data_IF_053512153752
#
_entry.id   IF_053512153752
#
_cell.length_a   1.000
_cell.length_b   1.000
_cell.length_c   1.000
_cell.angle_alpha   90.00
_cell.angle_beta   90.00
_cell.angle_gamma   90.00
#
_symmetry.space_group_name_H-M   'P 1'
#
loop_
_entity.id
_entity.type
_entity.pdbx_description
1 polymer ?
#
# COMPACT_ATOMS: atom_id res chain seq x y z
N UNK A 1 20.42 6.43 9.85
CA UNK A 1 18.80 6.14 8.99
C UNK A 1 18.37 4.99 8.35
N UNK A 2 17.82 4.12 8.27
CA UNK A 2 17.97 2.26 7.64
C UNK A 2 17.15 3.03 6.34
N UNK A 3 18.35 2.73 5.11
CA UNK A 3 17.78 2.74 3.67
C UNK A 3 16.55 2.47 3.48
N UNK A 4 15.62 3.05 3.68
CA UNK A 4 14.03 2.27 2.76
C UNK A 4 13.98 2.59 1.46
N UNK A 5 13.74 1.27 1.24
CA UNK A 5 13.09 1.73 -0.42
C UNK A 5 12.17 2.71 -0.64
N UNK A 6 12.51 3.87 -1.14
CA UNK A 6 11.40 5.18 -1.50
C UNK A 6 10.76 4.55 -2.82
N UNK A 7 10.95 3.72 -3.49
CA UNK A 7 10.03 3.12 -4.06
C UNK A 7 9.02 2.28 -3.97
N UNK A 8 9.11 1.36 -2.60
CA UNK A 8 8.51 0.75 -1.82
C UNK A 8 7.41 1.59 -1.36
N UNK A 9 7.89 2.54 -0.75
CA UNK A 9 7.27 3.43 -0.07
C UNK A 9 5.96 4.07 -1.09
N UNK A 10 6.38 4.63 -1.96
CA UNK A 10 5.34 5.02 -3.12
C UNK A 10 4.55 3.85 -2.96
N UNK A 11 4.94 2.58 -3.92
CA UNK A 11 3.66 1.85 -4.44
C UNK A 11 2.93 1.51 -2.97
N UNK A 12 3.36 1.25 -2.02
CA UNK A 12 2.64 1.10 -0.56
C UNK A 12 1.61 2.30 -0.71
N UNK A 13 2.01 3.23 -0.44
CA UNK A 13 1.31 4.69 -0.53
C UNK A 13 -0.30 4.55 -1.31
N UNK A 14 0.16 4.49 -2.61
CA UNK A 14 -0.94 3.86 -3.55
C UNK A 14 -2.05 3.22 -3.85
N UNK A 15 -1.23 1.74 -3.34
CA UNK A 15 -1.86 0.71 -2.50
C UNK A 15 -3.08 1.38 -1.73
N UNK A 16 -2.64 1.77 -0.72
CA UNK A 16 -3.82 2.16 0.34
C UNK A 16 -4.84 3.44 -0.33
N UNK A 17 -4.79 4.34 -0.85
CA UNK A 17 -5.26 4.81 -1.44
C UNK A 17 -6.36 4.51 -2.20
N UNK A 18 -6.01 3.48 -3.59
CA UNK A 18 -6.51 2.63 -3.95
C UNK A 18 -7.85 1.80 -3.29
N UNK A 19 -7.23 1.05 -2.70
CA UNK A 19 -8.01 -0.29 -1.10
C UNK A 19 -8.78 0.88 -0.87
N UNK A 20 -8.88 1.79 -0.28
CA UNK A 20 -9.75 2.53 0.40
C UNK A 20 -10.71 3.12 -0.24
N UNK A 21 -10.19 3.64 -1.34
CA UNK A 21 -11.17 4.03 -2.59
C UNK A 21 -12.76 2.81 -2.89
N UNK A 22 -11.62 1.09 -2.85
CA UNK A 22 -12.53 0.06 -2.93
C UNK A 22 -13.78 -0.11 -2.10
N UNK A 23 -12.57 0.29 -0.82
CA UNK A 23 -14.13 -0.28 0.38
C UNK A 23 -14.33 0.99 0.87
N UNK A 24 -14.56 1.86 0.40
CA UNK A 24 -15.48 3.04 0.46
C UNK A 24 -16.55 3.14 -1.10
N UNK A 25 -16.71 2.43 -1.99
CA UNK A 25 -17.57 2.31 -3.33
C UNK A 25 -18.86 1.28 -2.69
N UNK A 26 -20.02 2.55 -2.62
CA UNK A 26 -21.17 1.35 -2.28
C UNK A 26 -22.14 2.07 -3.05
N UNK A 27 -23.52 1.64 -3.05
CA UNK A 27 -24.31 2.13 -4.35
C UNK A 27 -25.10 3.02 -3.38
N UNK A 28 -25.73 4.15 -4.39
CA UNK A 28 -26.03 5.33 -4.17
C UNK A 28 -27.37 4.97 -3.10
N UNK A 29 -26.87 5.39 -2.11
CA UNK A 29 -28.03 5.49 -0.60
C UNK A 29 -27.65 4.69 0.11
N UNK A 30 -26.46 3.87 -0.04
CA UNK A 30 -26.53 2.30 1.28
C UNK A 30 -24.72 3.34 1.70
N UNK A 31 -24.39 2.52 3.02
CA UNK A 31 -23.23 2.13 3.60
C UNK A 31 -22.53 1.44 3.07
N UNK A 32 -20.65 1.78 2.88
CA UNK A 32 -20.14 0.70 2.47
C UNK A 32 -20.31 -0.69 3.08
N UNK A 33 -20.56 -1.77 3.03
CA UNK A 33 -20.71 -2.63 3.83
C UNK A 33 -19.76 -3.98 3.82
N UNK A 34 -18.94 -3.50 3.98
CA UNK A 34 -17.51 -4.45 3.70
C UNK A 34 -17.24 -4.90 5.20
N UNK A 35 -17.06 -6.04 5.67
CA UNK A 35 -16.42 -6.89 6.60
C UNK A 35 -15.58 -6.07 7.22
N UNK A 36 -15.20 -6.11 8.84
CA UNK A 36 -14.83 -5.07 9.47
C UNK A 36 -12.98 -6.06 9.23
N UNK A 37 -12.94 -7.02 8.74
CA UNK A 37 -11.63 -7.47 9.03
C UNK A 37 -10.74 -7.17 7.42
N UNK A 38 -11.74 -6.57 6.26
CA UNK A 38 -11.32 -6.64 5.50
C UNK A 38 -10.54 -5.38 5.41
N UNK A 39 -10.71 -4.15 5.98
CA UNK A 39 -9.50 -2.98 6.54
C UNK A 39 -8.25 -3.80 6.76
N UNK A 40 -8.41 -4.73 7.60
CA UNK A 40 -7.34 -5.21 7.86
C UNK A 40 -5.90 -5.28 6.49
N UNK A 41 -6.60 -5.56 5.42
CA UNK A 41 -5.58 -5.68 4.18
C UNK A 41 -5.01 -4.80 3.96
N UNK A 42 -5.44 -3.56 4.33
CA UNK A 42 -4.86 -1.48 3.88
C UNK A 42 -3.25 -2.02 4.46
N UNK A 43 -2.85 -2.12 6.25
CA UNK A 43 -1.77 -2.38 6.83
C UNK A 43 -0.92 -3.31 6.27
N UNK A 44 -1.66 -4.47 5.87
CA UNK A 44 -1.31 -5.94 5.95
C UNK A 44 -0.41 -5.67 4.72
N UNK A 45 -1.06 -5.48 3.85
CA UNK A 45 -0.78 -4.80 1.90
C UNK A 45 0.46 -4.05 1.66
N UNK A 46 0.74 -2.69 2.67
CA UNK A 46 1.31 -2.10 2.79
C UNK A 46 2.82 -3.01 3.49
N UNK A 47 2.07 -3.41 4.23
CA UNK A 47 3.84 -4.11 5.03
C UNK A 47 4.27 -5.26 3.86
N UNK A 48 3.54 -5.94 3.35
CA UNK A 48 3.98 -6.69 2.33
C UNK A 48 4.83 -6.18 1.18
N UNK A 49 4.47 -4.80 0.50
CA UNK A 49 4.74 -4.45 -0.50
C UNK A 49 6.25 -3.59 -0.16
N UNK A 50 6.24 -2.86 1.23
CA UNK A 50 7.43 -2.34 1.61
C UNK A 50 8.62 -3.27 2.01
N UNK A 51 8.01 -4.61 2.91
CA UNK A 51 8.90 -5.73 2.69
C UNK A 51 8.98 -6.24 1.32
N UNK A 52 8.67 -6.30 -0.03
CA UNK A 52 8.81 -7.10 -0.86
C UNK A 52 9.85 -5.99 -1.23
N UNK A 53 9.35 -4.62 -1.31
CA UNK A 53 10.72 -3.60 -1.92
C UNK A 53 12.46 -3.53 -1.45
N UNK A 54 11.77 -4.06 0.18
CA UNK A 54 12.85 -3.41 1.37
C UNK A 54 14.16 -5.10 0.52
N UNK A 55 13.85 -6.04 0.72
CA UNK A 55 13.97 -7.09 0.59
C UNK A 55 14.74 -8.37 -0.57
N UNK A 56 13.36 -8.30 -1.32
CA UNK A 56 13.67 -8.98 -2.44
C UNK A 56 14.06 -8.06 -3.99
N UNK A 57 13.14 -6.49 -4.16
CA UNK A 57 13.35 -5.72 -5.55
C UNK A 57 14.79 -5.37 -5.00
N UNK A 58 15.09 -4.89 -4.25
CA UNK A 58 16.37 -3.64 -3.70
C UNK A 58 17.01 -2.79 -4.81
N UNK A 59 15.82 -2.63 -5.43
CA UNK A 59 16.17 -1.77 -7.06
C UNK A 59 15.17 -0.48 -6.30
N UNK A 60 15.48 0.55 -6.27
CA UNK A 60 14.93 1.76 -6.01
C UNK A 60 14.71 2.75 -6.63
N UNK A 61 13.95 3.45 -7.59
CA UNK A 61 14.10 4.20 -8.86
C UNK A 61 14.47 5.59 -8.23
N UNK A 62 14.58 5.80 -7.18
CA UNK A 62 14.60 6.83 -6.73
C UNK A 62 16.31 7.02 -6.04
N UNK A 63 16.67 5.82 -5.91
CA UNK A 63 17.74 5.83 -5.68
C UNK A 63 18.87 6.16 -6.66
N UNK A 64 19.45 7.32 -6.95
CA UNK A 64 20.37 7.73 -8.20
C UNK A 64 21.69 6.66 -8.06
N UNK A 65 21.59 6.20 -9.17
CA UNK A 65 23.12 5.31 -9.19
C UNK A 65 24.15 6.63 -9.01
N UNK A 66 24.90 6.44 -8.21
CA UNK A 66 26.12 6.91 -8.06
C UNK A 66 27.20 6.34 -9.03
#
# INVERSE_FOLDING_TARGET
>A
MKNRNVTGIVVAIIYCIVLYGILIEAPPGEVPNHPPWAYLMIPLGAIAITALFDFVIKYDFFKKKK
#
